data_IF_557012387602
#
_entry.id   IF_557012387602
#
_cell.length_a   1.000
_cell.length_b   1.000
_cell.length_c   1.000
_cell.angle_alpha   90.00
_cell.angle_beta   90.00
_cell.angle_gamma   90.00
#
_symmetry.space_group_name_H-M   'P 1'
#
loop_
_entity.id
_entity.type
_entity.pdbx_description
1 polymer ?
#
# COMPACT_ATOMS: atom_id res chain seq x y z
N UNK A 1 -4.62 -1.82 -2.34
CA UNK A 1 -3.51 -0.96 -2.89
C UNK A 1 -5.09 -0.24 -3.97
N UNK A 2 -4.97 0.85 -3.99
CA UNK A 2 -5.68 1.90 -5.27
C UNK A 2 -5.19 2.19 -6.22
N UNK A 3 -6.05 1.20 -7.51
CA UNK A 3 -5.14 1.81 -8.78
C UNK A 3 -4.79 2.61 -9.36
N UNK A 4 -5.44 3.48 -9.40
CA UNK A 4 -5.56 5.01 -9.58
C UNK A 4 -3.93 5.81 -9.53
N UNK A 5 -4.21 6.06 -7.81
CA UNK A 5 -3.03 6.61 -7.51
C UNK A 5 -1.92 6.16 -6.70
N UNK A 6 -1.57 4.28 -7.15
CA UNK A 6 -1.00 3.91 -6.24
C UNK A 6 -0.87 3.65 -5.18
N UNK A 7 -1.76 4.50 -4.59
CA UNK A 7 -1.82 4.38 -2.77
C UNK A 7 -1.88 3.16 -1.92
N UNK A 8 -0.78 2.68 -1.20
CA UNK A 8 -1.11 1.42 -0.47
C UNK A 8 -1.92 1.42 0.29
N UNK A 9 -3.15 1.12 0.96
CA UNK A 9 -4.24 1.47 1.36
C UNK A 9 -4.06 0.86 2.79
N UNK A 10 -3.86 -0.55 3.41
CA UNK A 10 -3.75 -1.28 3.73
C UNK A 10 -2.74 -2.75 3.94
N UNK A 11 -2.20 -2.80 5.24
CA UNK A 11 -0.97 -4.12 4.69
C UNK A 11 -1.07 -4.95 5.90
N UNK A 12 -1.92 -5.92 5.79
CA UNK A 12 -1.69 -6.93 6.93
C UNK A 12 -0.35 -8.19 7.00
N UNK A 13 0.15 -8.82 8.15
CA UNK A 13 0.95 -9.68 7.68
C UNK A 13 0.24 -10.85 8.77
N UNK A 14 0.00 -11.98 8.58
CA UNK A 14 0.09 -13.70 9.16
C UNK A 14 0.59 -14.60 8.63
N UNK A 15 1.03 -15.91 9.11
CA UNK A 15 1.46 -16.77 8.27
C UNK A 15 0.66 -17.96 8.05
N UNK A 16 -0.99 -17.58 7.83
CA UNK A 16 -1.80 -18.16 7.70
C UNK A 16 -2.97 -17.12 7.21
N UNK A 17 -3.14 -17.22 6.17
CA UNK A 17 -4.19 -16.26 5.67
C UNK A 17 -5.18 -17.22 5.42
N UNK A 18 -6.44 -16.75 6.49
CA UNK A 18 -7.67 -17.57 6.56
C UNK A 18 -8.78 -16.66 5.71
N UNK A 19 -9.75 -16.90 5.52
CA UNK A 19 -11.46 -16.15 5.25
C UNK A 19 -11.23 -15.41 6.41
N UNK A 20 -11.33 -15.90 7.46
CA UNK A 20 -11.89 -15.20 8.82
C UNK A 20 -10.77 -13.54 8.60
N UNK A 21 -9.70 -13.92 8.56
CA UNK A 21 -8.56 -13.16 8.61
C UNK A 21 -8.50 -11.97 7.11
N UNK A 22 -8.93 -12.19 6.34
CA UNK A 22 -8.97 -11.37 5.01
C UNK A 22 -10.36 -10.86 4.98
N UNK A 23 -11.36 -11.42 5.59
CA UNK A 23 -12.47 -10.44 5.64
C UNK A 23 -11.91 -9.52 7.09
N UNK A 24 -11.73 -9.54 8.35
CA UNK A 24 -10.82 -8.61 9.07
C UNK A 24 -9.87 -7.87 8.77
N UNK A 25 -9.14 -7.82 7.82
CA UNK A 25 -8.58 -7.07 6.91
C UNK A 25 -9.00 -6.15 5.99
N UNK A 26 -10.11 -6.65 5.88
CA UNK A 26 -10.91 -5.52 4.53
C UNK A 26 -11.68 -4.53 5.40
N UNK A 27 -11.83 -5.10 6.55
CA UNK A 27 -13.36 -3.88 7.84
C UNK A 27 -11.91 -2.97 8.15
N UNK A 28 -10.70 -3.57 8.33
CA UNK A 28 -9.85 -2.25 8.71
C UNK A 28 -9.50 -1.53 7.79
N UNK A 29 -9.32 -2.18 6.62
CA UNK A 29 -9.59 -0.91 5.37
C UNK A 29 -10.17 -0.32 4.79
N UNK A 30 -11.75 -0.62 5.08
CA UNK A 30 -12.68 0.66 5.36
C UNK A 30 -13.57 0.83 6.30
N UNK A 31 -13.05 1.50 6.59
CA UNK A 31 -13.59 2.05 8.58
C UNK A 31 -14.46 2.99 7.73
N UNK A 32 -15.90 2.57 8.58
CA UNK A 32 -16.52 4.14 8.80
C UNK A 32 -17.53 4.10 7.07
N UNK A 33 -17.28 2.92 5.95
CA UNK A 33 -17.99 2.96 4.77
C UNK A 33 -16.96 3.51 3.78
N UNK A 34 -16.05 4.16 4.29
CA UNK A 34 -14.93 4.68 3.27
C UNK A 34 -14.63 3.23 2.21
N UNK A 35 -14.59 2.33 2.13
CA UNK A 35 -14.64 1.47 0.76
C UNK A 35 -14.57 1.64 -0.48
N UNK A 36 -13.97 1.85 -1.72
CA UNK A 36 -13.65 1.85 -3.37
C UNK A 36 -15.24 0.89 -3.48
N UNK A 37 -15.70 1.89 -4.41
CA UNK A 37 -16.80 1.03 -5.18
C UNK A 37 -16.56 -0.47 -5.70
N UNK A 38 -14.93 -0.99 -5.82
CA UNK A 38 -14.76 -1.80 -7.02
C UNK A 38 -13.50 -2.50 -6.20
N UNK A 39 -13.22 -4.21 -5.54
CA UNK A 39 -12.16 -4.60 -5.70
C UNK A 39 -11.99 -5.82 -5.93
N UNK A 40 -10.78 -5.83 -6.61
CA UNK A 40 -9.99 -6.96 -7.19
C UNK A 40 -9.39 -7.60 -6.42
N UNK A 41 -9.79 -8.74 -6.66
CA UNK A 41 -8.54 -10.01 -5.56
C UNK A 41 -8.50 -11.49 -6.59
N UNK A 42 -7.50 -12.28 -6.65
CA UNK A 42 -7.72 -13.27 -7.07
C UNK A 42 -8.07 -14.15 -6.74
N UNK A 43 -8.43 -15.62 -6.96
CA UNK A 43 -9.20 -16.82 -6.84
C UNK A 43 -8.79 -17.67 -5.29
N UNK A 44 -7.91 -17.06 -4.94
CA UNK A 44 -7.44 -17.92 -3.48
C UNK A 44 -8.64 -18.07 -2.67
N UNK A 45 -8.48 -19.65 -1.83
CA UNK A 45 -9.74 -19.75 -1.17
C UNK A 45 -9.54 -18.80 0.08
N UNK A 46 -8.57 -17.95 0.66
CA UNK A 46 -8.60 -16.67 1.70
C UNK A 46 -9.94 -15.52 1.29
N UNK A 47 -10.20 -15.46 0.13
CA UNK A 47 -11.31 -14.88 -0.32
C UNK A 47 -12.69 -15.59 -0.29
N UNK A 48 -12.86 -15.89 0.80
CA UNK A 48 -14.06 -17.14 1.23
C UNK A 48 -15.25 -15.98 1.16
N UNK A 49 -16.54 -16.86 1.60
CA UNK A 49 -17.94 -16.68 1.94
C UNK A 49 -17.89 -15.61 3.34
N UNK A 50 -17.21 -15.56 3.97
CA UNK A 50 -17.00 -14.23 5.03
C UNK A 50 -16.54 -12.89 4.54
N UNK A 51 -15.36 -12.97 3.52
CA UNK A 51 -14.78 -12.09 2.85
C UNK A 51 -15.95 -11.32 2.15
N UNK A 52 -16.69 -12.48 1.34
CA UNK A 52 -17.76 -11.30 0.43
C UNK A 52 -18.73 -11.01 1.44
N UNK A 53 -19.09 -11.53 2.20
CA UNK A 53 -20.11 -11.25 3.33
C UNK A 53 -19.49 -9.77 3.18
N UNK A 54 -18.62 -9.09 3.63
CA UNK A 54 -18.19 -7.95 4.53
C UNK A 54 -18.19 -7.08 3.52
N UNK A 55 -17.48 -7.67 1.85
CA UNK A 55 -17.95 -6.71 0.82
C UNK A 55 -19.07 -5.88 0.50
N UNK A 56 -19.71 -7.30 0.52
CA UNK A 56 -21.39 -6.93 0.15
C UNK A 56 -21.72 -6.33 1.09
N UNK A 57 -22.18 -6.21 2.88
CA UNK A 57 -22.27 -5.41 3.80
C UNK A 57 -22.08 -4.16 3.54
N UNK A 58 -20.49 -3.70 2.70
CA UNK A 58 -19.71 -2.70 2.74
C UNK A 58 -20.03 -1.87 1.72
N UNK A 59 -20.81 -2.83 0.69
CA UNK A 59 -21.17 -1.85 -1.24
C UNK A 59 -19.94 -2.28 -1.69
N UNK A 60 -18.90 -2.88 -1.45
CA UNK A 60 -17.73 -3.20 -2.18
C UNK A 60 -18.34 -4.35 -3.57
N UNK A 61 -17.92 -4.09 -4.50
CA UNK A 61 -18.50 -5.25 -5.84
C UNK A 61 -16.80 -5.94 -5.51
N UNK A 62 -16.73 -6.75 -5.48
CA UNK A 62 -15.82 -7.93 -6.01
C UNK A 62 -15.58 -8.52 -6.83
N UNK A 63 -14.43 -8.25 -7.62
CA UNK A 63 -14.20 -8.46 -8.86
C UNK A 63 -13.29 -9.62 -9.03
N UNK A 64 -13.59 -10.54 -9.43
CA UNK A 64 -11.92 -11.85 -9.04
C UNK A 64 -11.27 -11.74 -10.72
N UNK A 65 -9.92 -11.75 -10.37
CA UNK A 65 -9.04 -12.03 -11.70
C UNK A 65 -9.07 -13.30 -12.42
N UNK A 66 -9.69 -12.65 -13.66
CA UNK A 66 -9.54 -13.93 -15.24
C UNK A 66 -8.42 -15.15 -14.67
N UNK A 67 -9.02 -16.24 -14.92
CA UNK A 67 -7.89 -17.66 -14.94
C UNK A 67 -6.37 -16.95 -15.59
N UNK A 68 -5.28 -17.04 -15.45
CA UNK A 68 -4.35 -16.59 -16.59
C UNK A 68 -3.93 -15.21 -16.60
N UNK A 69 -4.51 -14.38 -15.89
CA UNK A 69 -4.64 -13.61 -16.23
C UNK A 69 -3.47 -12.31 -15.58
N UNK A 70 -2.65 -12.41 -15.69
CA UNK A 70 -1.12 -11.81 -14.96
C UNK A 70 -1.23 -10.61 -14.71
N UNK A 71 -1.66 -9.71 -15.59
CA UNK A 71 -1.86 -8.46 -15.64
C UNK A 71 -2.91 -7.74 -14.82
N UNK A 72 -4.03 -8.65 -14.44
CA UNK A 72 -4.71 -7.61 -13.84
C UNK A 72 -4.20 -7.62 -11.85
N UNK A 73 -3.41 -8.73 -11.86
CA UNK A 73 -2.76 -7.89 -10.28
C UNK A 73 -1.59 -7.92 -9.98
N UNK A 74 -0.76 -7.30 -11.34
CA UNK A 74 0.66 -6.42 -11.74
C UNK A 74 0.93 -5.46 -10.94
N UNK A 75 -0.18 -4.77 -10.41
CA UNK A 75 0.27 -3.63 -9.52
C UNK A 75 0.44 -3.61 -8.57
N UNK A 76 -0.39 -4.89 -7.34
CA UNK A 76 0.46 -5.17 -6.47
C UNK A 76 1.25 -6.23 -6.48
N UNK A 77 1.48 -6.78 -7.31
CA UNK A 77 2.73 -7.85 -7.53
C UNK A 77 4.06 -6.48 -7.69
N UNK A 78 4.05 -5.39 -8.25
CA UNK A 78 4.93 -4.36 -8.22
C UNK A 78 5.23 -3.84 -6.70
N UNK A 79 3.90 -3.72 -6.54
CA UNK A 79 4.39 -3.38 -4.80
C UNK A 79 5.09 -4.17 -4.12
N UNK A 80 4.55 -5.30 -3.87
CA UNK A 80 5.30 -6.41 -3.35
C UNK A 80 7.19 -6.45 -3.90
N UNK A 81 7.42 -6.80 -5.05
CA UNK A 81 8.69 -6.72 -5.92
C UNK A 81 9.27 -5.24 -5.41
N UNK A 82 8.72 -3.78 -5.31
CA UNK A 82 9.55 -3.02 -4.71
C UNK A 82 9.77 -3.13 -3.06
N UNK A 83 8.53 -3.55 -2.64
CA UNK A 83 8.74 -3.83 -0.73
C UNK A 83 9.85 -4.83 -0.44
N UNK A 84 10.23 -5.85 -1.56
CA UNK A 84 11.43 -6.53 -1.17
C UNK A 84 12.44 -6.25 -1.57
N UNK A 85 12.86 -5.57 -2.54
CA UNK A 85 13.94 -4.80 -3.04
C UNK A 85 14.32 -3.80 -2.16
N UNK A 86 14.02 -3.01 -2.31
CA UNK A 86 13.86 -2.10 -1.40
C UNK A 86 14.05 -2.00 -0.06
N UNK A 87 12.98 -2.96 1.04
CA UNK A 87 12.96 -3.04 1.86
C UNK A 87 13.76 -4.48 2.85
N UNK A 88 13.00 -5.44 2.77
CA UNK A 88 13.00 -7.16 3.01
C UNK A 88 14.15 -7.27 2.77
N UNK A 89 14.52 -7.01 1.91
CA UNK A 89 16.03 -7.81 1.10
C UNK A 89 17.46 -7.00 2.57
N UNK A 90 16.88 -5.92 3.06
CA UNK A 90 17.82 -5.23 3.72
C UNK A 90 17.76 -5.82 5.10
N UNK A 91 16.95 -6.25 5.67
CA UNK A 91 16.84 -6.46 7.18
C UNK A 91 16.47 -7.75 7.57
N UNK A 92 17.12 -8.05 8.83
CA UNK A 92 16.61 -9.13 9.56
C UNK A 92 15.33 -9.32 10.34
N UNK A 93 14.22 -10.04 9.67
CA UNK A 93 13.38 -9.95 10.29
C UNK A 93 13.05 -11.57 11.22
N UNK A 94 12.67 -11.40 12.46
CA UNK A 94 12.72 -12.20 13.48
C UNK A 94 11.39 -12.58 14.09
N UNK A 95 10.82 -11.81 14.04
CA UNK A 95 8.95 -12.02 14.26
C UNK A 95 8.14 -11.59 13.59
N UNK A 96 7.07 -11.89 13.06
CA UNK A 96 5.28 -11.12 12.35
C UNK A 96 5.53 -9.44 12.84
N UNK A 97 5.30 -9.72 14.23
CA UNK A 97 5.03 -8.10 15.04
C UNK A 97 6.22 -7.01 14.33
N UNK A 98 7.34 -7.35 14.23
CA UNK A 98 8.60 -6.87 13.60
C UNK A 98 8.50 -6.47 12.07
N UNK A 99 7.92 -7.73 11.51
CA UNK A 99 7.96 -7.29 9.76
C UNK A 99 6.23 -6.59 9.56
N UNK A 100 5.57 -6.42 10.65
CA UNK A 100 4.53 -5.86 10.36
C UNK A 100 4.57 -3.90 10.82
N UNK A 101 5.73 -3.88 11.21
CA UNK A 101 6.39 -2.06 11.84
C UNK A 101 7.28 -1.76 10.24
N UNK A 102 7.84 -3.00 10.49
CA UNK A 102 8.88 -2.31 8.71
C UNK A 102 7.56 -2.42 7.60
N UNK A 103 6.74 -2.72 7.30
CA UNK A 103 5.79 -2.98 5.95
C UNK A 103 4.99 -1.87 6.40
N UNK A 104 4.48 -1.31 7.44
CA UNK A 104 3.83 -0.40 7.76
C UNK A 104 4.88 0.95 7.68
N UNK A 105 5.94 1.14 7.93
CA UNK A 105 6.85 2.41 7.47
C UNK A 105 7.39 2.33 6.62
N UNK A 106 7.65 1.20 5.65
CA UNK A 106 7.63 1.00 3.79
C UNK A 106 6.36 1.98 3.58
N UNK A 107 4.84 1.42 3.63
CA UNK A 107 4.14 1.87 3.49
C UNK A 107 4.08 3.46 3.33
N UNK A 108 4.04 3.75 4.52
CA UNK A 108 3.93 5.13 4.78
C UNK A 108 5.06 5.91 4.00
N UNK A 109 6.05 5.40 3.99
CA UNK A 109 7.40 5.91 2.63
C UNK A 109 7.18 6.08 1.62
N UNK A 110 6.37 5.07 0.81
CA UNK A 110 5.99 4.59 -0.12
C UNK A 110 4.59 5.45 -0.50
N UNK A 111 3.71 5.81 0.08
CA UNK A 111 2.42 7.06 -0.09
C UNK A 111 3.34 8.22 0.00
N UNK A 112 3.88 9.01 0.71
CA UNK A 112 4.41 10.53 1.17
C UNK A 112 5.75 10.57 0.63
N UNK A 113 6.54 9.81 0.01
CA UNK A 113 8.24 10.32 0.17
C UNK A 113 8.56 9.82 -1.29
N UNK A 114 8.04 8.61 -1.52
CA UNK A 114 8.30 7.53 -2.64
C UNK A 114 8.12 8.25 -4.67
N UNK A 115 9.20 8.90 -5.02
CA UNK A 115 8.21 9.29 -6.32
C UNK A 115 7.85 8.27 -7.45
N UNK A 116 7.04 8.17 -7.88
CA UNK A 116 6.68 6.75 -9.00
C UNK A 116 6.20 7.06 -10.32
N UNK A 117 7.21 6.59 -11.47
CA UNK A 117 7.22 6.40 -12.76
C UNK A 117 5.34 6.59 -13.42
N UNK A 118 5.01 5.59 -12.94
CA UNK A 118 3.73 5.27 -13.45
C UNK A 118 2.47 6.30 -12.98
N UNK A 119 2.96 7.60 -12.68
CA UNK A 119 2.05 8.45 -12.01
C UNK A 119 3.04 9.69 -12.42
N UNK A 120 3.43 9.53 -13.11
CA UNK A 120 4.18 10.85 -13.44
C UNK A 120 5.40 11.55 -12.34
N UNK A 121 5.99 10.53 -11.89
CA UNK A 121 6.73 11.01 -10.41
C UNK A 121 6.31 11.42 -9.41
N UNK A 122 5.21 11.34 -9.12
CA UNK A 122 4.36 11.90 -8.47
C UNK A 122 4.13 11.01 -6.67
N UNK A 123 4.25 11.42 -5.80
CA UNK A 123 3.89 10.49 -5.10
C UNK A 123 2.28 10.20 -4.52
N UNK A 124 1.99 8.96 -4.14
CA UNK A 124 0.57 8.55 -4.13
C UNK A 124 -0.03 9.18 -3.49
N UNK A 125 0.41 9.85 -2.20
CA UNK A 125 -0.70 10.56 -1.24
C UNK A 125 -0.97 12.02 -1.81
N UNK A 126 -1.00 12.32 -2.88
CA UNK A 126 -0.43 14.05 -3.60
C UNK A 126 -1.08 13.42 -4.86
N UNK A 127 -1.16 11.90 -5.24
CA UNK A 127 -2.00 12.37 -6.68
C UNK A 127 -3.37 12.55 -6.71
N UNK A 128 -3.71 13.10 -7.55
CA UNK A 128 -3.67 13.74 -8.41
C UNK A 128 -2.82 15.42 -8.34
N UNK A 129 -3.05 15.96 -7.10
CA UNK A 129 -2.79 17.68 -6.81
C UNK A 129 -1.23 17.52 -6.20
N UNK A 130 -0.70 18.42 -6.34
CA UNK A 130 0.32 19.27 -5.79
C UNK A 130 1.97 18.84 -6.71
N UNK A 131 2.22 19.23 -7.00
CA UNK A 131 4.16 19.66 -6.81
C UNK A 131 4.60 20.36 -5.42
N UNK A 132 5.52 19.90 -5.23
CA UNK A 132 6.24 20.58 -4.34
C UNK A 132 7.01 21.88 -4.42
N UNK A 133 6.98 22.83 -3.30
CA UNK A 133 7.96 24.01 -3.53
C UNK A 133 8.74 23.93 -4.30
N UNK A 134 8.88 24.71 -5.17
CA UNK A 134 10.33 25.14 -6.27
C UNK A 134 11.81 25.45 -5.74
N UNK A 135 11.09 26.12 -4.07
CA UNK A 135 12.25 26.71 -3.66
C UNK A 135 12.33 26.77 -2.32
N UNK A 136 13.68 26.50 -1.40
CA UNK A 136 13.78 26.56 -0.52
C UNK A 136 14.78 25.33 -0.03
N UNK A 137 15.67 25.06 1.08
CA UNK A 137 16.58 24.21 1.52
C UNK A 137 15.83 23.04 1.46
N UNK A 138 16.51 21.91 1.13
CA UNK A 138 16.38 20.12 0.54
C UNK A 138 16.94 19.79 2.17
N UNK A 139 15.78 19.21 2.44
CA UNK A 139 15.93 18.18 3.81
C UNK A 139 15.63 17.09 3.37
N UNK A 140 16.74 16.46 3.99
CA UNK A 140 16.63 14.58 3.91
C UNK A 140 16.55 13.73 5.53
N UNK A 141 15.03 13.14 5.69
CA UNK A 141 14.75 13.04 6.69
C UNK A 141 15.03 11.36 6.47
N UNK A 142 16.07 10.60 7.62
CA UNK A 142 16.51 9.07 7.13
C UNK A 142 14.74 8.59 7.49
N UNK A 143 14.33 7.08 6.95
CA UNK A 143 13.74 6.58 7.12
C UNK A 143 14.20 4.79 7.11
N UNK A 144 13.71 4.19 7.95
CA UNK A 144 13.88 3.01 8.00
C UNK A 144 15.20 2.44 8.46
N UNK A 145 15.81 3.46 9.40
CA UNK A 145 17.17 3.58 9.74
C UNK A 145 18.17 4.52 8.98
N UNK A 146 17.76 4.77 7.87
CA UNK A 146 18.56 5.69 6.91
C UNK A 146 18.63 4.88 5.43
N UNK A 147 17.79 3.32 5.51
CA UNK A 147 18.00 2.64 4.02
C UNK A 147 17.21 3.91 3.29
N UNK A 148 16.47 4.75 3.28
CA UNK A 148 15.45 5.63 2.45
C UNK A 148 15.96 6.90 3.03
N UNK A 149 15.38 7.83 2.62
CA UNK A 149 15.72 8.87 3.07
C UNK A 149 13.77 9.83 2.41
N UNK A 150 13.14 10.67 2.84
CA UNK A 150 12.15 11.12 2.68
C UNK A 150 12.85 13.08 2.59
N UNK A 151 12.21 13.43 0.81
CA UNK A 151 12.97 14.63 0.47
C UNK A 151 11.67 15.78 0.80
N UNK A 152 12.09 16.62 1.76
CA UNK A 152 11.11 17.88 1.95
C UNK A 152 12.20 19.30 1.53
N UNK A 153 11.27 20.07 1.55
CA UNK A 153 11.63 21.57 1.25
C UNK A 153 11.25 22.75 2.14
N UNK A 154 11.88 23.13 2.90
CA UNK A 154 11.62 24.13 4.67
C UNK A 154 11.12 25.05 3.53
N UNK A 155 9.87 25.31 4.32
CA UNK A 155 9.32 26.56 4.53
C UNK A 155 9.71 27.70 4.60
N UNK A 156 9.59 29.12 3.52
CA UNK A 156 10.18 30.17 3.91
C UNK A 156 9.73 30.75 5.06
N UNK A 157 10.05 31.03 6.49
CA UNK A 157 9.70 31.46 7.31
C UNK A 157 10.02 33.07 6.96
N UNK A 158 9.21 34.04 6.58
CA UNK A 158 9.18 34.93 6.57
C UNK A 158 8.57 35.82 7.63
#
# INVERSE_FOLDING_TARGET
MELQSRRMVHAGVTRSPTDDWTAQQLREATPWGAGPNCLICDRDNKYGTLFLNVAKGTGIKVLRTPVRAPKANAICERFIGSLRRECLDHMFILHSHQLHRIVRAYADYYNHSRPHQGIGQRVPAQYPRRYPPSSGQIIATPVLGGLHHAYSRAAFVH
#
